data_IF_362002828509
#
_entry.id   IF_362002828509
#
_cell.length_a   1.000
_cell.length_b   1.000
_cell.length_c   1.000
_cell.angle_alpha   90.00
_cell.angle_beta   90.00
_cell.angle_gamma   90.00
#
_symmetry.space_group_name_H-M   'P 1'
#
loop_
_entity.id
_entity.type
_entity.pdbx_description
1 polymer ?
#
# COMPACT_ATOMS: atom_id res chain seq x y z
N UNK A 1 -6.18 25.55 -57.09
CA UNK A 1 -5.83 24.36 -56.27
C UNK A 1 -5.80 24.86 -54.73
N UNK A 2 -7.12 23.80 -54.54
CA UNK A 2 -7.83 23.88 -53.24
C UNK A 2 -7.15 22.94 -52.11
N UNK A 3 -6.19 23.11 -51.18
CA UNK A 3 -5.63 22.62 -50.17
C UNK A 3 -7.04 22.80 -49.26
N UNK A 4 -7.10 21.07 -49.20
CA UNK A 4 -8.13 20.86 -47.74
C UNK A 4 -7.16 20.02 -47.00
N UNK A 5 -7.44 21.52 -45.85
CA UNK A 5 -6.72 21.06 -44.41
C UNK A 5 -7.84 19.50 -43.61
N UNK A 6 -7.98 18.85 -43.99
CA UNK A 6 -8.10 17.65 -42.57
C UNK A 6 -8.24 17.98 -41.60
N UNK A 7 -9.17 17.62 -40.10
CA UNK A 7 -8.67 17.96 -38.34
C UNK A 7 -8.37 16.35 -37.86
N UNK A 8 -6.65 16.43 -38.11
CA UNK A 8 -6.18 15.58 -37.09
C UNK A 8 -7.28 15.10 -35.93
N UNK A 9 -7.62 14.14 -35.65
CA UNK A 9 -8.67 13.60 -34.37
C UNK A 9 -7.42 12.82 -33.98
N UNK A 10 -7.03 13.68 -33.02
CA UNK A 10 -6.00 12.75 -32.13
C UNK A 10 -6.61 11.68 -31.78
N UNK A 11 -6.29 10.13 -32.15
CA UNK A 11 -6.36 9.21 -31.69
C UNK A 11 -5.99 8.93 -30.16
N UNK A 12 -6.68 8.89 -29.44
CA UNK A 12 -6.50 8.33 -27.71
C UNK A 12 -5.86 7.13 -28.28
N UNK A 13 -4.13 7.14 -27.57
CA UNK A 13 -3.39 6.41 -27.57
C UNK A 13 -4.15 5.22 -26.79
N UNK A 14 -4.33 3.94 -27.64
CA UNK A 14 -4.74 3.00 -27.31
C UNK A 14 -3.31 2.41 -26.80
N UNK A 15 -3.07 2.20 -25.10
CA UNK A 15 -2.04 1.47 -24.95
C UNK A 15 -2.15 0.01 -25.55
N UNK A 16 -1.37 -1.02 -25.91
CA UNK A 16 -1.65 -2.38 -26.14
C UNK A 16 -1.71 -2.98 -24.89
N UNK A 17 -2.82 -3.80 -25.05
CA UNK A 17 -3.12 -4.79 -23.81
C UNK A 17 -2.22 -6.05 -23.77
N UNK A 18 -1.10 -6.47 -23.50
CA UNK A 18 -1.04 -8.21 -24.06
C UNK A 18 -1.53 -9.05 -22.20
N UNK A 19 -1.91 -9.62 -23.18
CA UNK A 19 -2.64 -10.91 -21.64
C UNK A 19 -2.34 -12.27 -22.19
N UNK A 20 -1.84 -13.02 -21.24
CA UNK A 20 -2.18 -14.75 -21.45
C UNK A 20 -2.48 -15.10 -20.14
N UNK A 21 -3.12 -16.64 -20.00
CA UNK A 21 -3.43 -17.61 -19.66
C UNK A 21 -2.80 -19.03 -19.53
N UNK A 22 -2.89 -19.76 -18.43
CA UNK A 22 -2.17 -21.49 -19.07
C UNK A 22 -3.27 -21.99 -19.25
N UNK A 23 -4.23 -22.15 -18.84
CA UNK A 23 -5.60 -22.87 -18.88
C UNK A 23 -6.21 -22.82 -19.75
N UNK A 24 -7.47 -21.57 -19.64
CA UNK A 24 -8.25 -20.98 -20.74
C UNK A 24 -8.72 -19.69 -20.69
N UNK A 25 -8.74 -19.10 -22.34
CA UNK A 25 -9.52 -17.85 -22.54
C UNK A 25 -11.06 -17.89 -23.00
N UNK A 26 -11.54 -17.58 -22.17
CA UNK A 26 -12.87 -16.81 -22.86
C UNK A 26 -13.79 -15.93 -23.13
N UNK A 27 -13.44 -15.96 -24.43
CA UNK A 27 -14.46 -14.29 -24.67
C UNK A 27 -15.66 -14.70 -25.51
N UNK A 28 -17.02 -13.36 -24.96
CA UNK A 28 -17.70 -13.31 -25.02
C UNK A 28 -18.07 -11.95 -25.75
N UNK A 29 -18.22 -11.94 -27.30
CA UNK A 29 -17.96 -10.77 -28.33
C UNK A 29 -19.35 -10.11 -27.79
N UNK A 30 -20.49 -10.03 -27.25
CA UNK A 30 -21.38 -9.65 -27.43
C UNK A 30 -21.54 -8.34 -26.08
N UNK A 31 -20.81 -8.95 -25.03
CA UNK A 31 -21.12 -8.50 -23.92
C UNK A 31 -19.47 -7.05 -23.43
N UNK A 32 -18.49 -7.96 -24.86
CA UNK A 32 -17.46 -7.02 -25.17
C UNK A 32 -16.39 -7.37 -24.15
N UNK A 33 -16.31 -8.97 -23.38
CA UNK A 33 -15.47 -9.40 -22.05
C UNK A 33 -14.77 -10.35 -22.77
N UNK A 34 -13.86 -10.51 -21.62
CA UNK A 34 -12.49 -11.79 -21.78
C UNK A 34 -12.40 -12.36 -20.60
N UNK A 35 -12.48 -13.73 -20.27
CA UNK A 35 -12.75 -14.23 -18.77
C UNK A 35 -10.66 -15.18 -19.43
N UNK A 36 -9.73 -14.98 -18.01
CA UNK A 36 -8.64 -15.19 -18.01
C UNK A 36 -9.05 -16.51 -17.13
N UNK A 37 -8.19 -17.72 -16.92
CA UNK A 37 -8.16 -18.51 -15.97
C UNK A 37 -7.53 -19.33 -15.56
N UNK A 38 -6.34 -19.37 -14.68
CA UNK A 38 -5.29 -19.83 -14.76
C UNK A 38 -3.83 -19.33 -14.82
N UNK A 39 -3.09 -18.72 -13.97
CA UNK A 39 -1.76 -18.05 -14.05
C UNK A 39 -2.03 -16.72 -15.22
N UNK A 40 -2.91 -16.08 -15.32
CA UNK A 40 -3.21 -15.05 -15.50
C UNK A 40 -1.64 -13.97 -15.69
N UNK A 41 -1.47 -13.12 -16.40
CA UNK A 41 -0.59 -12.04 -16.70
C UNK A 41 -0.85 -11.32 -17.44
N UNK A 42 -1.45 -10.03 -17.24
CA UNK A 42 -2.13 -8.88 -17.90
C UNK A 42 -1.08 -7.80 -17.79
N UNK A 43 -0.75 -7.86 -18.96
CA UNK A 43 0.27 -6.43 -19.02
C UNK A 43 -0.68 -4.80 -20.02
N UNK A 44 -0.22 -3.80 -19.01
CA UNK A 44 -0.91 -2.29 -19.48
C UNK A 44 0.20 -1.45 -19.63
N UNK A 45 1.07 -1.08 -20.97
CA UNK A 45 2.46 -0.30 -20.72
C UNK A 45 3.45 -0.98 -19.57
N UNK A 46 3.64 0.11 -18.76
CA UNK A 46 4.72 -0.41 -17.49
C UNK A 46 3.85 -1.16 -16.34
N UNK A 47 2.83 -1.19 -16.57
CA UNK A 47 1.77 -2.05 -15.33
C UNK A 47 1.85 -3.49 -15.75
N UNK A 48 2.45 -4.51 -14.92
CA UNK A 48 1.74 -5.82 -14.61
C UNK A 48 0.60 -6.08 -13.86
N UNK A 49 -0.47 -7.35 -13.98
CA UNK A 49 -1.12 -7.74 -13.23
C UNK A 49 -1.29 -9.26 -13.26
N UNK A 50 -1.13 -9.87 -12.24
CA UNK A 50 -0.63 -11.58 -12.37
C UNK A 50 -1.95 -11.79 -11.30
N UNK A 51 -2.53 -13.15 -11.78
CA UNK A 51 -3.77 -13.68 -10.88
C UNK A 51 -3.44 -15.15 -11.20
N UNK A 52 -5.04 -15.61 -10.28
CA UNK A 52 -5.55 -16.57 -10.81
C UNK A 52 -6.57 -16.80 -12.01
N UNK A 53 -7.37 -15.69 -11.54
CA UNK A 53 -8.45 -15.20 -12.73
C UNK A 53 -8.25 -14.18 -12.61
N UNK A 54 -9.20 -13.60 -13.86
CA UNK A 54 -9.12 -12.03 -14.52
C UNK A 54 -10.29 -12.06 -15.15
N UNK A 55 -11.25 -10.91 -15.18
CA UNK A 55 -11.94 -10.46 -16.56
C UNK A 55 -11.91 -8.78 -16.70
N UNK A 56 -11.84 -8.97 -18.13
CA UNK A 56 -11.58 -7.95 -18.82
C UNK A 56 -12.92 -7.39 -18.95
N UNK A 57 -12.88 -6.47 -19.01
CA UNK A 57 -14.72 -5.65 -19.61
C UNK A 57 -13.85 -4.15 -20.43
N UNK A 58 -13.84 -4.77 -22.06
CA UNK A 58 -12.87 -3.89 -23.02
C UNK A 58 -13.94 -2.46 -23.27
N UNK A 59 -15.31 -2.25 -23.04
CA UNK A 59 -16.50 -1.44 -23.46
C UNK A 59 -16.07 -0.20 -21.98
N UNK A 60 -15.87 -1.05 -21.00
CA UNK A 60 -15.34 -0.32 -19.82
C UNK A 60 -13.76 0.38 -19.50
N UNK A 61 -13.23 -0.20 -20.06
CA UNK A 61 -11.94 0.07 -19.87
C UNK A 61 -11.29 -0.83 -18.41
N UNK A 62 -11.66 -2.16 -17.93
CA UNK A 62 -12.11 -2.44 -16.68
C UNK A 62 -11.41 -3.93 -16.70
N UNK A 63 -10.50 -4.19 -15.67
CA UNK A 63 -10.18 -5.64 -15.59
C UNK A 63 -10.55 -5.74 -14.06
N UNK A 64 -11.44 -7.26 -13.08
CA UNK A 64 -11.14 -7.31 -12.40
C UNK A 64 -10.03 -8.91 -12.05
N UNK A 65 -9.61 -8.88 -11.11
CA UNK A 65 -8.94 -10.18 -10.82
C UNK A 65 -8.89 -10.04 -9.21
N UNK A 66 -9.16 -11.90 -9.38
CA UNK A 66 -9.22 -12.42 -8.02
C UNK A 66 -8.11 -13.88 -8.04
N UNK A 67 -7.82 -14.30 -7.00
CA UNK A 67 -7.39 -15.55 -6.87
C UNK A 67 -8.29 -16.68 -7.60
N UNK A 68 -7.01 -17.88 -7.69
CA UNK A 68 -7.36 -18.88 -8.26
C UNK A 68 -8.50 -19.78 -7.31
N UNK A 69 -10.08 -20.33 -7.71
CA UNK A 69 -10.07 -21.22 -6.02
C UNK A 69 -10.17 -22.26 -6.53
N UNK A 70 -9.47 -23.48 -5.62
CA UNK A 70 -8.87 -24.60 -5.66
C UNK A 70 -10.12 -25.72 -5.56
N UNK A 71 -10.48 -26.71 -6.23
CA UNK A 71 -11.25 -27.75 -5.81
C UNK A 71 -11.66 -28.25 -4.22
N UNK A 72 -10.80 -27.71 -3.27
CA UNK A 72 -10.63 -27.67 -2.04
C UNK A 72 -11.16 -26.41 -1.37
N UNK A 73 -11.71 -25.91 -1.45
CA UNK A 73 -12.10 -24.46 -1.33
C UNK A 73 -10.96 -23.53 -0.73
N UNK A 74 -9.62 -23.80 -1.40
CA UNK A 74 -8.55 -23.18 -0.70
C UNK A 74 -8.31 -22.19 -2.01
N UNK A 75 -7.87 -20.77 -1.17
CA UNK A 75 -7.36 -19.73 -2.38
C UNK A 75 -5.84 -19.74 -2.88
N UNK A 76 -5.54 -19.60 -3.98
CA UNK A 76 -4.38 -19.74 -4.69
C UNK A 76 -3.74 -18.62 -5.70
N UNK A 77 -3.34 -18.51 -6.41
CA UNK A 77 -2.64 -17.46 -7.02
C UNK A 77 -2.75 -15.97 -6.58
N UNK A 78 -2.99 -15.34 -5.98
CA UNK A 78 -3.79 -14.16 -5.36
C UNK A 78 -3.32 -12.90 -5.88
N UNK A 79 -4.21 -12.40 -6.48
CA UNK A 79 -3.35 -10.90 -7.55
C UNK A 79 -2.05 -10.19 -6.84
N UNK A 80 -1.18 -10.37 -7.85
CA UNK A 80 0.22 -9.54 -7.78
C UNK A 80 -0.04 -8.15 -8.71
N UNK A 81 0.43 -6.92 -8.57
CA UNK A 81 0.32 -5.71 -9.10
C UNK A 81 1.42 -5.39 -9.33
N UNK A 82 2.23 -5.41 -10.12
CA UNK A 82 3.67 -4.35 -9.85
C UNK A 82 3.21 -3.18 -11.27
N UNK A 83 3.61 -1.72 -10.19
CA UNK A 83 3.59 -0.30 -11.34
C UNK A 83 4.49 0.58 -10.49
N UNK A 84 5.49 0.94 -11.85
CA UNK A 84 6.89 2.06 -11.10
C UNK A 84 7.52 1.26 -10.34
N UNK A 85 7.42 -0.23 -10.34
CA UNK A 85 9.00 -0.93 -9.92
C UNK A 85 8.31 -0.71 -8.01
N UNK A 86 7.05 -1.00 -7.80
CA UNK A 86 6.54 -1.41 -6.27
C UNK A 86 5.41 -2.41 -6.79
N UNK A 87 5.50 -3.56 -6.10
CA UNK A 87 4.62 -5.04 -5.80
C UNK A 87 3.53 -4.50 -4.84
N UNK A 88 2.33 -5.23 -5.52
CA UNK A 88 1.23 -4.57 -4.22
C UNK A 88 0.91 -6.43 -4.29
N UNK A 89 0.64 -6.85 -3.04
CA UNK A 89 0.04 -8.09 -3.06
C UNK A 89 -1.34 -8.13 -2.73
N UNK A 90 -2.40 -8.46 -2.97
CA UNK A 90 -3.73 -8.43 -3.06
C UNK A 90 -5.08 -9.45 -3.16
N UNK A 91 -5.97 -9.23 -2.55
CA UNK A 91 -7.10 -10.38 -2.62
C UNK A 91 -7.69 -10.55 -3.59
N UNK A 92 -8.42 -8.89 -4.19
CA UNK A 92 -9.53 -8.60 -5.28
C UNK A 92 -8.69 -7.19 -5.54
N UNK A 93 -8.87 -7.02 -6.87
CA UNK A 93 -8.30 -5.89 -7.92
C UNK A 93 -9.55 -5.53 -8.79
N UNK A 94 -10.06 -4.33 -9.16
CA UNK A 94 -10.23 -3.85 -9.70
C UNK A 94 -10.15 -2.33 -10.37
N UNK A 95 -9.20 -2.75 -11.54
CA UNK A 95 -8.44 -1.24 -11.94
C UNK A 95 -9.11 -1.03 -13.66
N UNK A 96 -9.19 0.17 -13.60
CA UNK A 96 -9.43 1.07 -14.67
C UNK A 96 -8.14 1.88 -15.15
N UNK A 97 -7.31 0.78 -16.63
CA UNK A 97 -6.24 1.05 -17.38
C UNK A 97 -6.44 2.90 -18.45
N UNK A 98 -7.55 2.95 -18.46
CA UNK A 98 -7.74 4.08 -19.02
C UNK A 98 -6.98 5.51 -17.85
N UNK A 99 -8.06 5.12 -16.51
CA UNK A 99 -7.87 6.21 -15.23
C UNK A 99 -6.93 6.42 -14.75
N UNK A 100 -6.41 5.01 -14.63
CA UNK A 100 -5.27 4.70 -13.65
C UNK A 100 -6.06 4.39 -12.51
N UNK A 101 -7.34 4.29 -12.29
CA UNK A 101 -8.09 4.26 -10.78
C UNK A 101 -8.18 2.68 -10.07
N UNK A 102 -8.30 2.54 -9.27
CA UNK A 102 -8.47 1.38 -8.72
C UNK A 102 -8.95 1.04 -7.20
N UNK A 103 -9.76 -0.01 -7.28
CA UNK A 103 -9.97 -0.56 -5.77
C UNK A 103 -10.03 -1.62 -5.58
N UNK A 104 -8.96 -1.83 -4.62
CA UNK A 104 -8.46 -2.90 -4.18
C UNK A 104 -9.18 -3.68 -2.85
N UNK A 105 -9.26 -5.09 -2.46
CA UNK A 105 -9.20 -5.49 -0.84
C UNK A 105 -7.92 -6.01 -0.83
N UNK A 106 -8.27 -6.05 0.11
CA UNK A 106 -6.66 -6.80 1.41
C UNK A 106 -5.14 -6.83 0.53
N UNK A 107 -5.06 -5.45 0.47
CA UNK A 107 -3.53 -4.86 0.42
C UNK A 107 -2.47 -4.31 1.28
N UNK A 108 -1.48 -5.94 0.82
CA UNK A 108 -0.02 -5.38 1.24
C UNK A 108 0.99 -5.06 0.95
N UNK A 109 1.52 -4.21 0.97
CA UNK A 109 2.97 -3.53 0.10
C UNK A 109 4.04 -2.99 1.41
N UNK A 110 5.04 -3.24 0.41
CA UNK A 110 6.44 -2.24 1.58
C UNK A 110 6.39 -0.86 0.70
N UNK A 111 6.67 -0.07 2.00
CA UNK A 111 7.40 1.52 1.60
C UNK A 111 8.24 1.47 1.87
N UNK A 112 9.71 1.23 1.69
CA UNK A 112 11.11 1.72 2.27
C UNK A 112 11.16 0.33 3.13
N UNK A 113 11.42 0.96 4.94
CA UNK A 113 11.74 -0.44 5.74
C UNK A 113 10.24 -1.30 6.16
N UNK A 114 9.07 -0.14 6.00
CA UNK A 114 7.86 -0.57 6.46
C UNK A 114 6.86 -0.92 5.60
N UNK A 115 6.03 -1.75 6.37
CA UNK A 115 4.63 -2.54 5.89
C UNK A 115 3.42 -2.07 5.96
N UNK A 116 2.77 -1.69 4.67
CA UNK A 116 1.50 -1.21 4.61
C UNK A 116 0.43 -2.62 4.83
N UNK A 117 -0.86 -2.39 5.23
CA UNK A 117 -1.41 -3.60 5.23
C UNK A 117 -2.85 -2.33 5.02
N UNK A 118 -3.76 -2.85 4.34
CA UNK A 118 -5.31 -2.34 4.26
C UNK A 118 -6.49 -3.16 3.91
N UNK A 119 -7.59 -3.36 4.35
CA UNK A 119 -8.29 -3.48 3.91
C UNK A 119 -9.64 -4.14 2.84
N UNK A 120 -9.71 -2.07 2.29
CA UNK A 120 -9.87 -1.71 1.35
C UNK A 120 -9.38 -0.37 1.14
N UNK A 121 -8.77 -0.55 -0.26
CA UNK A 121 -7.96 0.69 -0.85
C UNK A 121 -8.56 1.46 -2.00
N UNK A 122 -8.43 2.55 -2.36
CA UNK A 122 -9.00 3.26 -3.54
C UNK A 122 -7.60 3.81 -4.41
N UNK A 123 -7.40 3.61 -5.24
CA UNK A 123 -6.18 4.21 -5.85
C UNK A 123 -6.80 5.40 -6.46
N UNK A 124 -6.50 6.35 -6.76
CA UNK A 124 -7.25 7.71 -7.02
C UNK A 124 -6.27 8.48 -8.18
N UNK A 125 -4.60 7.92 -8.37
CA UNK A 125 -3.97 8.43 -9.40
C UNK A 125 -2.33 7.61 -8.76
N UNK A 126 -1.94 7.61 -9.56
CA UNK A 126 -0.55 7.22 -9.64
C UNK A 126 0.72 7.03 -8.58
N UNK A 127 0.40 8.15 -7.49
CA UNK A 127 0.87 8.07 -6.14
C UNK A 127 0.00 8.35 -5.31
N UNK A 128 -1.27 8.43 -5.10
CA UNK A 128 -2.20 7.98 -4.21
C UNK A 128 -3.18 7.26 -3.88
N UNK A 129 -2.86 6.89 -2.54
CA UNK A 129 -4.11 5.83 -2.41
C UNK A 129 -4.72 6.06 -0.92
N UNK A 130 -5.95 6.09 -1.07
CA UNK A 130 -6.92 6.31 0.13
C UNK A 130 -7.00 4.94 0.73
N UNK A 131 -7.07 4.38 2.13
CA UNK A 131 -6.98 3.36 2.85
C UNK A 131 -8.29 3.14 4.13
N UNK A 132 -8.62 2.50 3.97
CA UNK A 132 -9.33 1.88 4.97
C UNK A 132 -9.08 0.32 5.89
N UNK A 133 -9.09 1.07 6.86
CA UNK A 133 -8.54 -0.43 7.75
C UNK A 133 -6.86 -0.50 8.11
N UNK A 134 -6.26 0.65 7.46
CA UNK A 134 -4.99 0.57 7.99
C UNK A 134 -4.16 0.05 8.76
N UNK A 135 -3.04 -0.80 8.55
CA UNK A 135 -2.09 -1.29 9.14
C UNK A 135 -0.41 -0.29 8.80
N UNK A 136 0.26 -0.11 10.31
CA UNK A 136 1.64 -0.07 9.40
C UNK A 136 2.58 -0.10 10.68
N UNK A 137 3.73 -0.93 10.29
CA UNK A 137 4.60 -1.59 11.16
C UNK A 137 5.53 -1.88 10.24
N UNK A 138 7.10 -2.26 10.97
CA UNK A 138 8.00 -2.48 10.41
C UNK A 138 8.14 -4.02 10.74
N UNK A 139 7.35 -4.69 11.16
CA UNK A 139 7.08 -6.63 11.07
C UNK A 139 7.20 -7.12 9.52
N UNK A 140 7.79 -7.42 8.98
CA UNK A 140 7.63 -8.65 8.02
C UNK A 140 6.87 -9.89 7.82
N UNK A 141 6.03 -9.98 8.99
CA UNK A 141 5.45 -11.15 9.24
C UNK A 141 3.74 -10.84 8.31
N UNK A 142 3.12 -11.76 8.13
CA UNK A 142 1.59 -11.47 7.75
C UNK A 142 0.80 -11.28 8.77
N UNK A 143 0.67 -11.89 10.16
CA UNK A 143 0.51 -11.25 10.90
C UNK A 143 1.51 -10.57 12.12
N UNK A 144 1.58 -9.03 11.68
CA UNK A 144 2.65 -8.54 12.22
C UNK A 144 2.75 -8.13 14.06
N UNK A 145 3.24 -8.52 14.63
CA UNK A 145 3.37 -8.29 16.00
C UNK A 145 3.50 -7.57 16.86
N UNK A 146 3.54 -6.44 16.31
CA UNK A 146 2.79 -4.84 16.31
C UNK A 146 2.57 -4.49 15.05
N UNK A 147 1.74 -3.14 15.25
CA UNK A 147 1.34 -2.44 14.04
C UNK A 147 0.83 -0.96 15.33
N UNK A 148 0.77 0.08 14.37
CA UNK A 148 -0.22 0.98 14.01
C UNK A 148 -1.44 1.14 13.30
N UNK A 149 -2.22 0.58 13.94
CA UNK A 149 -3.78 0.67 13.10
C UNK A 149 -4.94 1.46 13.64
N UNK A 150 -5.25 1.92 12.28
CA UNK A 150 -5.64 3.84 11.60
C UNK A 150 -7.03 2.92 10.63
N UNK A 151 -8.29 3.92 11.06
CA UNK A 151 -9.66 3.44 10.71
C UNK A 151 -9.13 3.86 8.98
N UNK A 152 -8.71 5.28 8.95
CA UNK A 152 -8.49 5.84 7.60
C UNK A 152 -7.61 6.18 7.33
N UNK A 153 -6.48 6.36 6.40
CA UNK A 153 -5.46 7.25 6.04
C UNK A 153 -5.69 7.22 4.59
N UNK A 154 -4.70 7.95 4.11
CA UNK A 154 -4.20 8.99 2.83
C UNK A 154 -2.49 8.38 2.46
N UNK A 155 -2.24 7.34 1.38
CA UNK A 155 -0.57 7.61 1.33
C UNK A 155 -0.45 8.12 0.09
N UNK A 156 0.40 9.04 0.10
CA UNK A 156 1.59 9.40 -1.20
C UNK A 156 3.00 8.56 -0.99
N UNK A 157 2.95 7.52 -1.96
CA UNK A 157 3.75 6.80 -2.12
C UNK A 157 5.32 7.44 -2.58
N UNK A 158 6.18 7.17 -1.82
CA UNK A 158 7.42 7.77 -1.95
C UNK A 158 7.62 8.96 -1.03
N UNK A 159 6.41 9.69 -0.39
CA UNK A 159 6.31 10.94 0.12
C UNK A 159 6.19 11.25 1.47
N UNK A 160 4.82 10.25 1.96
CA UNK A 160 4.16 10.55 3.49
C UNK A 160 2.82 9.65 3.52
N UNK A 161 2.65 9.52 4.84
CA UNK A 161 1.22 8.88 4.34
C UNK A 161 0.70 9.80 6.06
N UNK A 162 -0.45 9.80 6.11
CA UNK A 162 -1.14 10.65 6.84
C UNK A 162 -2.31 9.73 7.69
N UNK A 163 -2.42 9.66 8.55
CA UNK A 163 -3.90 9.16 9.23
C UNK A 163 -4.38 9.61 9.90
N UNK A 164 -6.31 9.29 10.14
CA UNK A 164 -6.81 9.95 11.05
C UNK A 164 -5.99 9.36 12.47
N UNK A 165 -7.71 9.60 13.53
CA UNK A 165 -7.17 8.54 15.07
C UNK A 165 -6.62 6.88 14.67
N UNK A 166 -5.47 6.79 15.14
CA UNK A 166 -4.95 5.55 15.11
C UNK A 166 -4.55 5.11 16.61
N UNK A 167 -4.12 3.86 16.98
CA UNK A 167 -3.72 3.33 18.25
C UNK A 167 -2.85 2.42 18.03
N UNK A 168 -2.13 2.10 18.75
CA UNK A 168 -1.09 0.79 18.64
C UNK A 168 -1.56 -0.60 19.11
N UNK A 169 -0.83 -1.59 17.79
CA UNK A 169 -1.76 -2.64 18.16
C UNK A 169 -0.58 -4.21 18.49
N UNK A 170 -1.08 -4.87 19.40
CA UNK A 170 0.39 -6.26 19.93
C UNK A 170 -0.69 -7.06 19.69
N UNK A 171 0.45 -8.34 18.41
CA UNK A 171 -0.59 -9.58 18.49
C UNK A 171 -2.01 -9.27 18.13
N UNK A 172 -2.33 -8.42 17.24
CA UNK A 172 -3.84 -8.20 17.16
C UNK A 172 -5.12 -7.45 18.16
N UNK A 173 -4.31 -7.63 19.64
CA UNK A 173 -5.19 -6.70 20.42
C UNK A 173 -4.45 -4.96 20.75
N UNK A 174 -5.49 -4.32 20.68
CA UNK A 174 -5.73 -2.86 20.35
C UNK A 174 -4.75 -2.17 22.20
N UNK A 175 -4.30 -1.23 22.16
CA UNK A 175 -3.63 -0.85 23.42
C UNK A 175 -4.26 0.36 23.43
N UNK A 176 -4.44 1.12 24.25
CA UNK A 176 -5.16 2.80 25.00
C UNK A 176 -4.15 3.66 24.81
N UNK A 177 -2.97 3.09 23.58
CA UNK A 177 -2.05 4.45 23.70
C UNK A 177 -2.67 4.55 21.95
N UNK A 178 -3.35 6.20 21.76
CA UNK A 178 -3.91 6.01 20.99
C UNK A 178 -3.08 7.55 20.20
N UNK A 179 -3.29 7.64 19.49
CA UNK A 179 -2.46 9.19 18.47
C UNK A 179 -3.52 9.39 17.78
N UNK A 180 -4.10 10.96 18.33
CA UNK A 180 -4.74 11.49 17.14
C UNK A 180 -4.77 12.06 16.08
N UNK A 181 -3.88 11.77 15.67
CA UNK A 181 -3.38 12.21 14.17
C UNK A 181 -2.17 11.79 13.94
N UNK A 182 -2.10 11.34 12.56
CA UNK A 182 -0.58 10.82 12.27
C UNK A 182 0.06 11.32 11.04
N UNK A 183 1.03 11.46 10.91
CA UNK A 183 1.67 12.57 10.08
C UNK A 183 3.22 11.68 9.98
N UNK A 184 3.61 10.28 8.55
CA UNK A 184 4.39 9.75 8.50
C UNK A 184 5.46 10.17 7.63
N UNK A 185 6.12 10.92 7.32
CA UNK A 185 7.28 10.99 6.22
C UNK A 185 7.51 9.81 5.89
N UNK A 186 7.47 9.50 4.57
CA UNK A 186 8.59 8.09 3.91
C UNK A 186 9.38 7.85 3.38
N UNK A 187 9.91 9.14 3.08
CA UNK A 187 11.15 9.45 2.43
C UNK A 187 12.26 10.16 3.46
N UNK A 188 13.43 9.41 4.44
CA UNK A 188 13.80 10.14 5.21
C UNK A 188 15.21 10.76 4.93
N UNK A 189 15.27 10.86 3.62
CA UNK A 189 16.52 11.29 2.81
C UNK A 189 16.25 13.10 3.17
N UNK A 190 15.84 13.88 3.86
CA UNK A 190 15.33 15.13 3.34
C UNK A 190 14.94 15.56 5.47
N UNK A 191 16.07 15.73 6.11
CA UNK A 191 16.37 16.17 7.60
C UNK A 191 15.20 17.34 8.20
N UNK A 192 14.60 18.01 7.31
CA UNK A 192 13.80 19.05 7.72
C UNK A 192 12.60 19.27 7.88
N UNK A 193 11.71 17.76 8.12
CA UNK A 193 10.59 17.65 8.30
C UNK A 193 10.14 16.56 9.81
N UNK A 194 9.35 17.42 10.44
CA UNK A 194 9.13 16.94 11.68
C UNK A 194 8.58 15.61 12.09
N UNK A 195 8.77 14.52 12.59
CA UNK A 195 7.72 13.60 12.36
C UNK A 195 8.31 12.47 13.96
N UNK A 196 6.61 11.60 13.47
CA UNK A 196 7.13 10.51 14.48
C UNK A 196 8.44 10.05 14.23
N UNK A 197 9.02 9.05 15.95
CA UNK A 197 10.23 8.15 15.40
C UNK A 197 9.34 6.67 15.66
N UNK A 198 9.45 6.26 14.63
CA UNK A 198 8.58 4.79 15.18
C UNK A 198 9.45 4.37 15.98
N UNK A 199 8.87 3.09 16.99
CA UNK A 199 9.40 2.42 18.18
C UNK A 199 10.07 1.33 17.80
N UNK A 200 10.94 0.61 17.96
CA UNK A 200 11.30 -0.23 17.75
C UNK A 200 10.32 -1.77 19.22
N UNK A 201 10.18 -2.68 18.62
CA UNK A 201 9.54 -3.79 19.67
C UNK A 201 11.22 -4.55 20.10
N UNK A 202 11.11 -4.54 21.61
CA UNK A 202 12.03 -5.19 22.35
C UNK A 202 11.91 -6.05 23.19
N UNK A 203 12.12 -7.34 23.15
CA UNK A 203 11.85 -8.07 24.76
C UNK A 203 13.10 -8.26 25.63
N UNK A 204 13.06 -7.48 27.06
CA UNK A 204 14.47 -7.70 27.62
C UNK A 204 13.71 -8.94 28.43
N UNK A 205 14.97 -9.36 29.33
CA UNK A 205 14.66 -10.68 30.23
C UNK A 205 13.98 -10.29 31.60
N UNK A 206 14.62 -8.85 32.22
CA UNK A 206 14.40 -8.23 32.76
C UNK A 206 12.98 -7.53 33.00
N UNK A 207 13.10 -6.63 31.86
CA UNK A 207 12.16 -5.56 31.94
C UNK A 207 10.60 -5.93 30.81
N UNK A 208 10.60 -7.88 30.49
CA UNK A 208 9.72 -7.68 29.39
C UNK A 208 9.51 -7.00 28.26
N UNK A 209 8.61 -7.34 27.70
CA UNK A 209 8.40 -6.82 26.22
C UNK A 209 7.92 -5.05 26.73
N UNK A 210 8.61 -4.47 25.40
CA UNK A 210 8.43 -3.25 25.76
C UNK A 210 8.86 -2.38 24.28
N UNK A 211 8.24 -1.38 23.94
CA UNK A 211 8.60 -0.36 22.92
C UNK A 211 9.50 0.50 23.00
N UNK A 212 11.04 0.17 22.24
CA UNK A 212 12.04 1.65 22.53
C UNK A 212 12.43 2.46 21.47
N UNK A 213 13.30 3.41 21.80
CA UNK A 213 13.18 4.52 20.52
C UNK A 213 11.97 5.05 20.06
N UNK A 214 11.13 5.05 20.76
CA UNK A 214 9.92 5.91 19.94
C UNK A 214 9.95 7.35 20.43
N UNK A 215 9.57 8.28 19.50
CA UNK A 215 9.52 9.68 19.99
C UNK A 215 9.24 10.35 18.79
N UNK A 216 9.80 11.73 18.73
CA UNK A 216 9.29 12.67 17.76
C UNK A 216 10.71 13.66 17.49
N UNK A 217 10.60 13.84 16.04
CA UNK A 217 11.71 14.71 15.93
C UNK A 217 11.46 16.36 15.42
N UNK A 218 12.05 16.91 16.09
CA UNK A 218 11.74 18.44 15.59
C UNK A 218 13.05 19.01 14.80
N UNK A 219 13.02 19.55 13.47
CA UNK A 219 14.13 20.09 13.39
C UNK A 219 13.45 21.70 13.31
N UNK A 220 14.48 22.34 13.87
CA UNK A 220 14.53 23.76 14.32
C UNK A 220 14.46 24.90 13.58
N UNK A 221 15.95 23.96 12.54
CA UNK A 221 17.22 24.75 11.49
C UNK A 221 17.81 23.94 10.94
N UNK A 222 18.52 24.49 9.37
CA UNK A 222 19.14 23.75 8.68
C UNK A 222 20.41 23.05 9.25
N UNK A 223 20.31 23.30 10.74
CA UNK A 223 21.84 23.33 11.44
C UNK A 223 21.37 22.38 12.99
N UNK A 224 20.46 22.90 13.45
CA UNK A 224 19.84 22.89 14.83
C UNK A 224 18.52 21.47 14.28
N UNK A 225 18.42 20.55 15.28
CA UNK A 225 17.41 19.61 15.54
C UNK A 225 17.44 18.85 16.94
N UNK A 226 16.06 18.56 17.25
CA UNK A 226 15.95 17.77 18.52
C UNK A 226 14.99 16.53 18.31
N UNK A 227 15.77 15.47 18.95
CA UNK A 227 15.15 14.20 19.09
C UNK A 227 14.21 14.17 20.41
N UNK A 228 13.06 13.57 20.44
CA UNK A 228 12.55 13.43 21.99
C UNK A 228 11.94 12.03 22.28
N UNK A 229 13.01 11.29 22.46
CA UNK A 229 12.83 9.50 22.06
C UNK A 229 12.25 8.84 23.63
N UNK A 230 11.29 7.50 23.92
CA UNK A 230 10.95 7.14 24.90
C UNK A 230 10.90 5.53 24.77
N UNK A 231 10.65 5.22 25.69
CA UNK A 231 10.96 3.66 26.22
C UNK A 231 9.99 3.58 27.18
N UNK A 232 9.14 2.67 27.03
CA UNK A 232 8.23 1.86 27.96
C UNK A 232 7.93 0.40 27.73
N UNK A 233 8.02 -0.33 29.14
CA UNK A 233 8.13 -1.82 29.23
C UNK A 233 6.97 -1.86 29.78
N UNK A 234 6.20 -3.09 29.74
CA UNK A 234 5.21 -3.79 30.41
C UNK A 234 4.98 -3.96 31.73
N UNK A 235 6.58 -4.40 32.66
CA UNK A 235 7.07 -4.45 33.63
C UNK A 235 6.87 -2.93 34.31
N UNK A 236 6.36 -2.15 33.75
CA UNK A 236 6.05 -0.68 34.06
C UNK A 236 7.50 0.07 34.54
N UNK A 237 8.78 -0.05 33.30
CA UNK A 237 10.00 0.26 33.47
C UNK A 237 9.68 1.65 32.23
N UNK A 238 10.29 2.43 32.37
CA UNK A 238 9.95 4.15 31.27
C UNK A 238 11.47 4.83 31.16
N UNK A 239 11.74 5.17 30.12
CA UNK A 239 13.25 5.82 29.84
C UNK A 239 12.68 7.19 28.93
N UNK A 240 12.84 8.06 29.19
CA UNK A 240 13.18 9.41 28.30
C UNK A 240 14.36 9.97 28.14
N UNK A 241 14.67 10.19 27.01
CA UNK A 241 15.55 10.70 26.06
C UNK A 241 15.41 12.20 25.35
N UNK A 242 16.42 13.06 25.52
CA UNK A 242 16.29 14.33 24.28
C UNK A 242 17.35 14.23 23.83
N UNK A 243 17.90 14.42 22.46
CA UNK A 243 19.53 14.73 21.56
C UNK A 243 19.11 15.98 20.79
N UNK A 244 19.79 16.39 21.18
CA UNK A 244 19.98 18.04 20.49
C UNK A 244 21.28 17.93 19.51
N UNK A 245 21.38 17.75 18.19
CA UNK A 245 22.47 18.20 17.38
C UNK A 245 22.29 19.40 16.70
N UNK A 246 23.54 20.15 15.99
CA UNK A 246 23.77 21.21 15.94
C UNK A 246 25.22 21.28 15.49
#
# INVERSE_FOLDING_TARGET
MLTCCAPYLGSAQDRPIAYTAEDSIVSNTEEGTVELFNNVNIVFGETTLQAGYAKIYWKDQLVEAKGYKLPSGEMTQQPVFVESGKTFYLSEIRYNWSTEKAKIKALLTQEGENFLNGDAVKKVDSNTLYMAGTGFTTCSHEEPHFQIKTGKSKVVMGERIITGPAHFEFFGIPTPLVIPYGYFPTNIEKPDIAGLLMPSFQNSPTQGLGLVNGGWYFPINDYMNVELRGDIYLRGSWALAATTNY
#
